data_IF_195617294001
#
_entry.id   IF_195617294001
#
_cell.length_a   1.000
_cell.length_b   1.000
_cell.length_c   1.000
_cell.angle_alpha   90.00
_cell.angle_beta   90.00
_cell.angle_gamma   90.00
#
_symmetry.space_group_name_H-M   'P 1'
#
loop_
_entity.id
_entity.type
_entity.pdbx_description
1 polymer ?
#
# COMPACT_ATOMS: atom_id res chain seq x y z
N UNK A 1 -19.23 34.08 56.74
CA UNK A 1 -18.37 35.55 56.57
C UNK A 1 -17.41 35.71 58.26
N UNK A 2 -16.69 35.27 57.82
CA UNK A 2 -15.05 35.41 58.81
C UNK A 2 -14.01 35.00 57.79
N UNK A 3 -12.86 35.76 57.52
CA UNK A 3 -11.97 34.58 56.97
C UNK A 3 -10.70 34.72 57.88
N UNK A 4 -9.83 33.84 57.33
CA UNK A 4 -8.71 33.43 57.93
C UNK A 4 -7.99 32.22 57.12
N UNK A 5 -6.69 32.33 56.29
CA UNK A 5 -5.59 33.40 56.45
C UNK A 5 -4.57 32.75 55.24
N UNK A 6 -4.33 33.72 54.21
CA UNK A 6 -3.29 33.57 52.95
C UNK A 6 -1.82 32.62 53.65
N UNK A 7 -1.39 31.82 53.57
CA UNK A 7 -0.42 31.83 53.76
C UNK A 7 0.72 31.55 51.73
N UNK A 8 1.50 32.20 52.02
CA UNK A 8 2.46 32.75 50.36
C UNK A 8 3.50 31.66 50.90
N UNK A 9 3.86 30.48 50.34
CA UNK A 9 5.40 30.20 50.28
C UNK A 9 5.77 30.17 49.17
N UNK A 10 6.40 31.17 49.18
CA UNK A 10 7.63 31.31 47.44
C UNK A 10 8.30 30.32 47.50
N UNK A 11 8.70 29.52 47.05
CA UNK A 11 9.72 28.76 46.32
C UNK A 11 10.28 29.56 45.41
N UNK A 12 11.65 29.78 45.49
CA UNK A 12 12.72 30.64 45.01
C UNK A 12 13.52 29.43 44.39
N UNK A 13 14.56 29.02 43.19
CA UNK A 13 15.44 28.89 42.32
C UNK A 13 15.47 27.28 42.56
N UNK A 14 16.19 26.87 41.22
CA UNK A 14 17.37 27.21 40.34
C UNK A 14 17.77 26.75 39.22
N UNK A 15 17.42 27.38 38.16
CA UNK A 15 17.94 26.30 36.47
C UNK A 15 19.34 26.43 36.89
N UNK A 16 19.66 25.01 36.75
CA UNK A 16 21.09 24.65 36.39
C UNK A 16 20.90 24.08 34.85
N UNK A 17 21.30 24.73 34.09
CA UNK A 17 21.49 24.32 32.49
C UNK A 17 22.77 24.07 32.88
N UNK A 18 23.07 22.53 32.30
CA UNK A 18 24.55 21.86 31.69
C UNK A 18 24.71 22.35 30.31
N UNK A 19 24.96 23.33 29.47
CA UNK A 19 25.28 22.95 28.01
C UNK A 19 26.43 21.99 28.14
N UNK A 20 26.30 21.15 27.00
CA UNK A 20 27.21 20.04 26.85
C UNK A 20 28.02 20.89 25.55
N UNK A 21 29.01 21.64 25.16
CA UNK A 21 29.63 21.82 23.64
C UNK A 21 29.95 21.04 23.04
N UNK A 22 29.10 20.84 21.52
CA UNK A 22 29.12 20.25 20.51
C UNK A 22 29.92 20.93 19.59
N UNK A 23 31.18 20.63 19.32
CA UNK A 23 32.45 21.31 19.04
C UNK A 23 32.43 20.53 17.15
N UNK A 24 32.00 21.40 16.55
CA UNK A 24 31.64 21.57 14.72
C UNK A 24 33.13 21.58 14.67
N UNK A 25 33.71 20.62 13.43
CA UNK A 25 34.76 20.53 12.59
C UNK A 25 35.35 19.25 11.70
N UNK A 26 34.88 19.80 10.21
CA UNK A 26 35.36 20.50 9.32
C UNK A 26 36.12 18.95 8.86
N UNK A 27 35.60 18.56 7.24
CA UNK A 27 35.97 18.16 6.08
C UNK A 27 36.80 17.07 5.93
N UNK A 28 36.95 15.38 5.52
CA UNK A 28 37.93 15.10 4.49
C UNK A 28 37.03 14.71 3.37
N UNK A 29 37.55 15.11 2.37
CA UNK A 29 37.30 14.35 0.70
C UNK A 29 38.17 13.71 0.85
N UNK A 30 38.32 12.19 0.46
CA UNK A 30 39.30 11.01 0.36
C UNK A 30 39.35 11.25 -1.61
N UNK A 31 40.15 11.32 -1.84
CA UNK A 31 40.72 11.51 -3.26
C UNK A 31 41.05 9.93 -3.68
N UNK A 32 40.75 9.38 -4.08
CA UNK A 32 40.89 7.97 -5.19
C UNK A 32 41.57 7.91 -6.55
N UNK A 33 42.74 7.88 -6.47
CA UNK A 33 43.70 8.17 -8.43
C UNK A 33 44.10 6.72 -8.64
N UNK A 34 43.49 6.15 -9.36
CA UNK A 34 44.17 4.61 -9.27
C UNK A 34 44.25 4.39 -11.37
N UNK A 35 45.10 5.02 -11.99
CA UNK A 35 45.50 4.60 -13.09
C UNK A 35 44.91 2.82 -13.87
N UNK A 36 44.72 2.80 -14.69
CA UNK A 36 45.39 1.60 -15.46
C UNK A 36 45.16 1.36 -17.21
N UNK A 37 46.40 2.06 -17.76
CA UNK A 37 46.39 1.76 -19.51
C UNK A 37 46.25 0.05 -19.83
N UNK A 38 45.64 -0.02 -20.41
CA UNK A 38 46.46 -1.69 -21.38
C UNK A 38 44.92 -1.65 -22.57
N UNK A 39 45.59 -1.58 -23.81
CA UNK A 39 45.58 -2.04 -25.09
C UNK A 39 44.82 -3.51 -25.09
N UNK A 40 44.36 -3.60 -25.77
CA UNK A 40 44.54 -4.20 -27.29
C UNK A 40 43.79 -4.63 -28.11
N UNK A 41 43.62 -4.26 -29.25
CA UNK A 41 42.85 -4.24 -30.58
C UNK A 41 42.72 -5.84 -31.08
N UNK A 42 41.55 -5.84 -31.63
CA UNK A 42 41.11 -6.16 -32.95
C UNK A 42 41.07 -7.88 -33.19
N UNK A 43 39.82 -7.95 -33.39
CA UNK A 43 39.47 -8.92 -35.08
C UNK A 43 38.17 -9.31 -35.20
N UNK A 44 37.16 -8.73 -35.99
CA UNK A 44 37.21 -9.21 -36.81
C UNK A 44 35.45 -9.82 -37.14
N UNK A 45 34.69 -9.62 -38.27
CA UNK A 45 34.75 -9.58 -39.99
C UNK A 45 33.36 -8.86 -40.13
N UNK A 46 33.39 -8.05 -40.93
CA UNK A 46 32.59 -7.61 -42.27
C UNK A 46 31.21 -8.42 -42.57
N UNK A 47 30.40 -7.23 -42.24
CA UNK A 47 29.07 -7.28 -43.55
C UNK A 47 29.18 -6.05 -44.31
N UNK A 48 29.52 -6.74 -45.61
CA UNK A 48 29.65 -5.56 -46.72
C UNK A 48 28.96 -5.68 -47.44
N UNK A 49 27.84 -4.87 -47.64
CA UNK A 49 26.70 -4.95 -48.87
C UNK A 49 26.80 -3.87 -49.80
N UNK A 50 27.76 -4.28 -50.60
CA UNK A 50 28.37 -3.12 -51.89
C UNK A 50 26.45 -3.24 -53.32
N UNK A 51 25.82 -2.04 -53.09
CA UNK A 51 24.82 -1.67 -54.05
C UNK A 51 26.08 -0.70 -55.07
N UNK A 52 26.27 -1.17 -56.15
CA UNK A 52 26.60 -0.89 -56.92
C UNK A 52 26.15 -0.41 -58.57
N UNK A 53 25.83 0.72 -59.29
CA UNK A 53 25.15 0.51 -60.44
C UNK A 53 25.42 0.57 -61.46
N UNK A 54 24.79 0.56 -62.51
CA UNK A 54 25.43 0.09 -63.60
C UNK A 54 25.68 1.06 -64.52
N UNK A 55 26.31 0.45 -65.48
CA UNK A 55 27.00 1.33 -66.40
C UNK A 55 26.96 0.06 -67.55
N UNK A 56 26.69 0.99 -68.58
CA UNK A 56 26.08 -0.26 -69.72
C UNK A 56 27.39 -0.85 -70.47
N UNK A 57 27.02 -1.70 -71.34
CA UNK A 57 27.58 -1.98 -72.83
C UNK A 57 26.72 -3.10 -73.80
N UNK A 58 26.91 -3.52 -74.48
CA UNK A 58 26.18 -3.98 -75.84
C UNK A 58 26.38 -5.60 -75.92
N UNK A 59 25.42 -5.94 -76.53
CA UNK A 59 25.52 -7.11 -77.64
C UNK A 59 26.25 -8.56 -77.51
N UNK A 60 25.54 -9.27 -78.56
CA UNK A 60 25.57 -10.60 -79.01
C UNK A 60 25.60 -11.94 -77.98
N UNK A 61 24.64 -12.67 -78.32
CA UNK A 61 24.62 -13.85 -77.97
C UNK A 61 24.87 -15.20 -78.95
N UNK A 62 25.46 -15.82 -78.02
CA UNK A 62 25.77 -17.49 -78.88
C UNK A 62 24.63 -18.42 -77.81
N UNK A 63 23.95 -19.57 -79.03
CA UNK A 63 23.10 -20.42 -79.36
C UNK A 63 24.00 -21.66 -78.31
N UNK A 64 23.17 -21.99 -77.28
CA UNK A 64 23.15 -23.60 -76.77
C UNK A 64 22.60 -24.82 -77.55
N UNK A 65 22.93 -26.06 -77.30
CA UNK A 65 22.80 -27.17 -78.18
C UNK A 65 21.79 -28.20 -77.34
N UNK A 66 20.77 -28.67 -78.25
CA UNK A 66 19.43 -29.20 -77.56
C UNK A 66 19.92 -30.32 -76.30
N UNK A 67 20.38 -30.76 -75.61
CA UNK A 67 21.07 -31.93 -74.81
C UNK A 67 21.07 -31.38 -73.32
N UNK A 68 21.14 -30.50 -72.96
CA UNK A 68 20.35 -29.44 -71.65
C UNK A 68 19.09 -29.09 -71.68
N UNK A 69 18.33 -29.69 -71.91
CA UNK A 69 16.59 -29.38 -71.77
C UNK A 69 16.15 -30.58 -71.16
N UNK A 70 16.25 -31.62 -71.75
CA UNK A 70 15.84 -32.81 -70.62
C UNK A 70 15.72 -33.06 -69.66
N UNK A 71 16.95 -32.64 -69.15
CA UNK A 71 17.43 -32.88 -67.46
C UNK A 71 16.42 -31.89 -66.44
N UNK A 72 16.36 -30.97 -67.10
CA UNK A 72 15.92 -29.63 -66.59
C UNK A 72 14.74 -29.89 -66.09
N UNK A 73 13.52 -30.11 -67.21
CA UNK A 73 11.89 -31.30 -67.19
C UNK A 73 12.05 -32.06 -66.14
N UNK A 74 11.83 -32.69 -65.67
CA UNK A 74 12.27 -34.15 -64.92
C UNK A 74 12.40 -32.93 -63.62
N UNK A 75 13.26 -32.61 -63.01
CA UNK A 75 13.30 -31.79 -61.74
C UNK A 75 12.05 -30.83 -61.46
N UNK A 76 11.60 -30.13 -62.61
CA UNK A 76 10.79 -29.34 -62.26
C UNK A 76 9.74 -29.47 -62.05
N UNK A 77 8.91 -31.17 -62.27
CA UNK A 77 7.81 -31.80 -61.99
C UNK A 77 7.79 -32.42 -60.28
N UNK A 78 8.70 -33.05 -60.29
CA UNK A 78 8.99 -33.02 -58.38
C UNK A 78 8.78 -32.06 -57.53
N UNK A 79 9.74 -30.51 -57.73
CA UNK A 79 9.09 -29.76 -56.98
C UNK A 79 8.12 -28.76 -56.96
N UNK A 80 7.36 -29.44 -57.84
CA UNK A 80 5.74 -28.67 -58.17
C UNK A 80 4.75 -29.53 -56.91
N UNK A 81 5.07 -30.44 -56.35
CA UNK A 81 4.15 -31.26 -55.54
C UNK A 81 4.26 -31.24 -54.28
N UNK A 82 5.28 -30.43 -53.81
CA UNK A 82 5.62 -30.40 -52.11
C UNK A 82 5.54 -28.70 -51.73
N UNK A 83 4.80 -27.63 -53.01
CA UNK A 83 4.61 -26.34 -52.56
C UNK A 83 3.35 -26.23 -52.38
N UNK A 84 2.36 -26.99 -52.41
CA UNK A 84 0.42 -26.50 -52.13
C UNK A 84 0.46 -26.63 -50.88
N UNK A 85 0.97 -27.56 -50.24
CA UNK A 85 0.32 -27.56 -48.36
C UNK A 85 0.81 -26.69 -47.53
N UNK A 86 1.83 -26.16 -48.05
CA UNK A 86 2.98 -25.27 -47.17
C UNK A 86 2.22 -23.45 -46.94
N UNK A 87 1.57 -22.95 -48.35
CA UNK A 87 1.48 -21.82 -48.81
C UNK A 87 0.14 -21.57 -47.99
N UNK A 88 -1.02 -22.67 -47.42
CA UNK A 88 -2.11 -23.04 -47.38
C UNK A 88 -2.14 -22.75 -45.46
N UNK A 89 -0.91 -23.41 -45.41
CA UNK A 89 -0.47 -23.54 -43.69
C UNK A 89 0.14 -21.84 -43.27
N UNK A 90 0.86 -21.41 -44.13
CA UNK A 90 1.33 -20.12 -43.66
C UNK A 90 -0.23 -18.77 -43.86
N UNK A 91 -0.76 -19.03 -44.91
CA UNK A 91 -1.93 -18.39 -44.73
C UNK A 91 -3.12 -18.69 -43.47
N UNK A 92 -3.22 -19.99 -43.12
CA UNK A 92 -4.18 -19.95 -41.69
C UNK A 92 -3.35 -19.31 -40.72
N UNK A 93 -1.53 -19.59 -40.66
CA UNK A 93 -0.86 -19.22 -39.46
C UNK A 93 -0.81 -17.26 -39.62
N UNK A 94 -1.22 -16.93 -41.05
CA UNK A 94 -1.46 -15.28 -41.05
C UNK A 94 -2.74 -14.67 -40.75
N UNK A 95 -3.79 -15.24 -40.41
CA UNK A 95 -5.19 -15.33 -40.14
C UNK A 95 -5.22 -15.61 -38.62
N UNK A 96 -4.79 -16.63 -37.83
CA UNK A 96 -4.78 -17.05 -36.67
C UNK A 96 -3.88 -15.71 -35.72
N UNK A 97 -2.53 -14.94 -36.47
CA UNK A 97 -1.53 -14.25 -35.41
C UNK A 97 -2.54 -12.55 -36.04
N UNK A 98 -3.30 -12.76 -37.07
CA UNK A 98 -4.31 -11.24 -37.46
C UNK A 98 -5.16 -11.14 -36.25
N UNK A 99 -6.11 -12.85 -36.07
CA UNK A 99 -6.80 -12.61 -34.53
C UNK A 99 -6.78 -12.03 -33.30
N UNK A 100 -5.15 -12.34 -33.26
CA UNK A 100 -5.03 -12.38 -31.47
C UNK A 100 -4.25 -11.21 -31.46
N UNK A 101 -4.09 -10.40 -32.95
CA UNK A 101 -3.59 -9.00 -32.67
C UNK A 101 -5.63 -8.11 -32.61
N UNK A 102 -6.17 -8.31 -33.19
CA UNK A 102 -7.13 -7.75 -32.84
C UNK A 102 -7.77 -8.01 -31.23
N UNK A 103 -7.81 -9.14 -31.18
CA UNK A 103 -7.74 -9.59 -29.39
C UNK A 103 -7.36 -8.67 -28.49
N UNK A 104 -5.62 -9.04 -28.81
CA UNK A 104 -5.01 -8.12 -27.81
C UNK A 104 -5.42 -6.12 -28.35
N UNK A 105 -5.78 -5.62 -29.27
CA UNK A 105 -6.19 -4.30 -29.27
C UNK A 105 -7.37 -4.28 -28.66
N UNK A 106 -8.41 -4.52 -29.39
CA UNK A 106 -9.88 -4.48 -28.08
C UNK A 106 -9.85 -5.01 -26.87
N UNK A 107 -8.90 -6.04 -26.36
CA UNK A 107 -8.59 -5.40 -24.62
C UNK A 107 -7.23 -4.23 -24.46
N UNK A 108 -6.68 -4.03 -25.09
CA UNK A 108 -6.23 -3.10 -24.93
C UNK A 108 -7.29 -1.81 -24.73
N UNK A 109 -8.03 -1.88 -25.90
CA UNK A 109 -8.84 -0.19 -26.16
C UNK A 109 -9.89 -0.56 -25.13
N UNK A 110 -10.32 -1.73 -24.21
CA UNK A 110 -11.04 -1.98 -23.03
C UNK A 110 -11.03 -1.55 -22.04
N UNK A 111 -9.47 -2.14 -21.64
CA UNK A 111 -8.20 -1.45 -20.59
C UNK A 111 -7.88 -0.14 -20.54
N UNK A 112 -8.01 0.58 -21.69
CA UNK A 112 -7.77 2.01 -21.68
C UNK A 112 -9.28 2.84 -21.53
N UNK A 113 -10.32 2.68 -22.15
CA UNK A 113 -11.76 2.98 -21.67
C UNK A 113 -12.14 2.28 -19.94
N UNK A 114 -11.70 1.85 -19.85
CA UNK A 114 -11.70 1.33 -17.93
C UNK A 114 -10.69 2.47 -17.43
N UNK A 115 -9.65 2.69 -17.57
CA UNK A 115 -8.46 4.00 -16.88
C UNK A 115 -9.49 5.21 -17.56
N UNK A 116 -9.57 5.62 -18.91
CA UNK A 116 -9.94 6.79 -18.66
C UNK A 116 -11.47 6.89 -18.16
N UNK A 117 -12.29 6.46 -17.69
CA UNK A 117 -13.76 6.12 -16.92
C UNK A 117 -13.69 6.36 -15.69
N UNK A 118 -12.02 5.92 -14.85
CA UNK A 118 -11.88 6.25 -13.78
C UNK A 118 -11.31 7.27 -13.50
N UNK A 119 -10.56 8.07 -14.92
CA UNK A 119 -9.97 9.47 -14.81
C UNK A 119 -10.70 10.30 -14.93
N UNK A 120 -12.04 9.93 -15.29
CA UNK A 120 -13.51 11.21 -15.51
C UNK A 120 -14.18 10.90 -14.48
N UNK A 121 -14.04 10.06 -13.53
CA UNK A 121 -14.56 10.28 -11.90
C UNK A 121 -13.89 11.30 -10.99
N UNK A 122 -13.01 11.88 -11.60
CA UNK A 122 -12.06 12.55 -10.51
C UNK A 122 -12.59 13.91 -9.53
N UNK A 123 -12.32 14.12 -8.63
CA UNK A 123 -13.53 15.15 -8.57
C UNK A 123 -13.17 16.68 -8.63
N UNK A 124 -13.63 17.51 -8.41
CA UNK A 124 -13.48 19.12 -8.78
C UNK A 124 -12.19 19.48 -8.23
N UNK A 125 -11.45 20.39 -8.94
CA UNK A 125 -10.27 20.53 -8.35
C UNK A 125 -10.48 21.78 -6.99
N UNK A 126 -11.51 22.43 -6.66
CA UNK A 126 -11.83 23.29 -5.71
C UNK A 126 -12.25 21.98 -4.85
N UNK A 127 -13.24 20.74 -5.10
CA UNK A 127 -13.63 19.43 -3.68
C UNK A 127 -12.30 19.47 -3.82
N UNK A 128 -11.14 19.33 -4.39
CA UNK A 128 -9.34 18.64 -4.27
C UNK A 128 -9.28 19.51 -3.22
N UNK A 129 -9.41 20.65 -3.13
CA UNK A 129 -8.49 21.52 -1.90
C UNK A 129 -9.33 21.63 -0.79
N UNK A 130 -10.32 21.42 -1.01
CA UNK A 130 -11.51 21.80 0.13
C UNK A 130 -11.25 19.93 0.77
N UNK A 131 -10.93 19.34 0.35
CA UNK A 131 -10.70 17.76 1.08
C UNK A 131 -9.15 17.72 1.57
N UNK A 132 -8.47 18.63 0.92
CA UNK A 132 -6.87 18.74 1.44
C UNK A 132 -6.91 19.35 2.53
N UNK A 133 -7.31 20.21 2.64
CA UNK A 133 -7.37 21.51 3.60
C UNK A 133 -8.17 21.23 5.24
N UNK A 134 -9.26 20.34 4.76
CA UNK A 134 -10.08 19.10 5.83
C UNK A 134 -9.27 18.39 6.54
N UNK A 135 -8.50 17.71 5.54
CA UNK A 135 -7.55 16.44 5.68
C UNK A 135 -6.10 16.92 6.61
N UNK A 136 -5.30 18.34 6.17
CA UNK A 136 -4.80 19.02 7.09
C UNK A 136 -5.00 19.12 8.54
N UNK A 137 -6.01 19.79 8.79
CA UNK A 137 -6.60 20.08 9.29
C UNK A 137 -6.82 18.63 10.76
N UNK A 138 -7.45 17.81 10.58
CA UNK A 138 -7.27 16.24 10.95
C UNK A 138 -6.11 16.13 11.83
N UNK A 139 -5.27 16.15 11.04
CA UNK A 139 -4.24 15.50 11.16
C UNK A 139 -3.23 16.24 12.16
N UNK A 140 -3.49 17.73 12.38
CA UNK A 140 -2.80 18.77 13.01
C UNK A 140 -4.00 18.40 14.29
N UNK A 141 -5.44 18.21 14.21
CA UNK A 141 -6.16 18.11 15.89
C UNK A 141 -5.53 16.73 16.06
N UNK A 142 -5.29 15.59 15.05
CA UNK A 142 -4.82 14.14 15.92
C UNK A 142 -3.36 14.25 16.49
N UNK A 143 -2.44 14.98 15.81
CA UNK A 143 -0.79 15.55 16.91
C UNK A 143 -0.97 16.06 17.79
N UNK A 144 -2.24 16.77 18.24
CA UNK A 144 -2.33 17.52 19.12
C UNK A 144 -3.19 16.33 20.43
N UNK A 145 -4.27 15.65 19.90
CA UNK A 145 -4.90 14.61 20.62
C UNK A 145 -3.92 13.56 21.13
N UNK A 146 -2.50 13.40 20.23
CA UNK A 146 -1.75 11.97 20.60
C UNK A 146 -0.49 12.65 21.79
N UNK A 147 -0.55 13.83 22.03
CA UNK A 147 0.15 14.10 23.40
C UNK A 147 -0.48 14.65 25.02
N UNK A 148 -2.08 14.66 24.59
CA UNK A 148 -2.70 13.92 25.80
C UNK A 148 -3.32 12.66 26.09
N UNK A 149 -3.18 11.56 25.23
CA UNK A 149 -2.93 10.54 25.58
C UNK A 149 -1.64 10.10 26.22
N UNK A 150 -0.79 10.41 25.83
CA UNK A 150 0.79 10.04 26.64
C UNK A 150 0.54 10.26 27.86
N UNK A 151 0.05 11.05 28.73
CA UNK A 151 -0.52 11.29 30.14
C UNK A 151 -0.86 10.39 30.64
N UNK A 152 -2.31 10.24 30.04
CA UNK A 152 -3.58 8.93 30.43
C UNK A 152 -2.93 7.54 30.34
N UNK A 153 -1.86 7.70 29.32
CA UNK A 153 -1.34 6.28 29.15
C UNK A 153 -0.36 6.06 30.27
N UNK A 154 0.19 7.06 30.81
CA UNK A 154 1.35 6.68 31.99
C UNK A 154 0.31 6.52 33.02
N UNK A 155 -0.35 7.16 33.30
CA UNK A 155 -1.46 7.08 34.68
C UNK A 155 -2.07 6.04 34.82
N UNK A 156 -2.26 4.51 33.64
CA UNK A 156 -2.96 3.62 33.27
C UNK A 156 -2.06 2.64 33.55
N UNK A 157 -0.81 3.06 33.45
CA UNK A 157 0.37 2.12 33.40
C UNK A 157 0.62 2.18 35.42
N UNK A 158 0.71 3.12 35.96
CA UNK A 158 0.77 3.55 36.93
C UNK A 158 -0.52 2.37 37.67
N UNK A 159 -1.95 2.59 37.09
CA UNK A 159 -2.60 1.84 37.98
C UNK A 159 -2.91 0.51 38.16
N UNK A 160 -2.33 -0.29 36.65
CA UNK A 160 -1.93 -1.58 36.48
C UNK A 160 -1.08 -1.88 37.45
N UNK A 161 -0.13 -1.27 37.42
CA UNK A 161 1.16 -1.58 38.67
C UNK A 161 0.64 -1.89 39.88
N UNK A 162 0.04 -0.95 40.69
CA UNK A 162 -0.35 -1.05 42.17
C UNK A 162 -1.54 -1.99 42.21
N UNK A 163 -2.80 -2.52 41.06
CA UNK A 163 -3.11 -3.36 41.26
C UNK A 163 -2.80 -4.89 40.69
N UNK A 164 -1.51 -5.02 40.56
CA UNK A 164 -0.16 -6.50 39.95
C UNK A 164 -1.09 -6.56 38.89
N UNK A 165 -1.48 -6.14 37.72
CA UNK A 165 -2.02 -6.68 36.96
C UNK A 165 -0.79 -6.70 35.53
N UNK A 166 0.00 -7.61 35.82
CA UNK A 166 1.29 -7.79 34.62
C UNK A 166 1.37 -8.08 34.03
N UNK A 167 0.10 -8.94 33.09
CA UNK A 167 -0.19 -9.05 31.95
C UNK A 167 -1.03 -7.86 31.23
N UNK A 168 -1.86 -7.63 31.86
CA UNK A 168 -1.95 -6.03 31.10
C UNK A 168 -1.10 -5.60 31.04
N UNK A 169 -0.75 -5.43 32.13
CA UNK A 169 0.63 -3.75 32.44
C UNK A 169 1.72 -4.45 30.67
N UNK A 170 1.77 -5.65 30.64
CA UNK A 170 2.84 -5.95 29.13
C UNK A 170 2.25 -4.96 28.05
N UNK A 171 1.24 -6.14 27.82
CA UNK A 171 0.12 -5.47 26.62
C UNK A 171 0.02 -4.41 26.65
N UNK A 172 -0.02 -3.44 26.99
CA UNK A 172 -0.18 -1.78 27.12
C UNK A 172 1.25 -1.35 26.88
N UNK A 173 2.52 -2.12 27.81
CA UNK A 173 3.97 -1.36 27.08
C UNK A 173 4.05 -1.58 25.40
N UNK A 174 3.62 -2.64 25.09
CA UNK A 174 3.53 -3.15 23.94
C UNK A 174 2.78 -2.20 23.03
N UNK A 175 1.50 -2.26 23.31
CA UNK A 175 0.62 -1.06 22.90
C UNK A 175 1.05 0.39 22.34
N UNK A 176 1.59 0.73 23.47
CA UNK A 176 2.06 2.17 23.33
C UNK A 176 3.35 1.95 22.50
N UNK A 177 4.02 1.08 22.44
CA UNK A 177 5.55 0.54 21.70
C UNK A 177 4.73 0.90 20.01
N UNK A 178 3.85 0.43 19.69
CA UNK A 178 3.53 0.09 18.53
C UNK A 178 2.97 1.63 18.09
N UNK A 179 2.33 2.38 18.72
CA UNK A 179 1.93 3.55 18.24
C UNK A 179 2.92 4.58 18.66
N UNK A 180 3.87 4.08 19.30
CA UNK A 180 5.78 5.42 18.83
C UNK A 180 5.64 5.39 17.52
N UNK A 181 5.88 3.74 17.26
CA UNK A 181 6.26 3.60 16.03
C UNK A 181 5.66 4.10 14.91
N UNK A 182 3.72 3.70 14.77
CA UNK A 182 3.47 4.51 13.95
C UNK A 182 3.53 6.02 14.06
N UNK A 183 3.61 6.76 15.03
CA UNK A 183 3.78 8.11 14.87
C UNK A 183 5.28 8.52 14.28
N UNK A 184 6.29 7.60 14.59
CA UNK A 184 7.34 7.87 13.80
C UNK A 184 7.36 7.47 11.94
N UNK A 185 6.44 6.47 11.75
CA UNK A 185 6.06 6.41 10.17
C UNK A 185 4.90 7.45 10.15
N UNK A 186 4.33 7.74 10.34
CA UNK A 186 3.64 9.34 9.65
C UNK A 186 4.85 10.79 9.77
N UNK A 187 5.59 10.91 10.48
CA UNK A 187 6.11 12.19 10.51
C UNK A 187 6.95 12.36 8.82
N UNK A 188 6.69 11.18 8.51
CA UNK A 188 7.14 11.45 6.58
C UNK A 188 5.66 12.57 6.26
N UNK A 189 6.13 13.73 5.52
CA UNK A 189 5.67 14.71 5.05
C UNK A 189 4.95 13.53 3.50
N UNK A 190 3.75 13.60 3.84
CA UNK A 190 2.24 13.20 2.82
C UNK A 190 2.43 14.24 1.51
N UNK A 191 2.52 13.65 0.09
CA UNK A 191 2.60 14.19 -0.68
C UNK A 191 1.09 14.12 -1.17
N UNK A 192 -0.25 14.58 -1.23
CA UNK A 192 -1.32 14.89 -1.73
C UNK A 192 -1.27 15.04 -2.96
N UNK A 193 -0.31 15.73 -3.52
CA UNK A 193 -0.35 15.76 -5.02
C UNK A 193 -0.27 14.88 -5.75
N UNK A 194 0.57 13.64 -5.29
CA UNK A 194 0.93 12.60 -5.81
C UNK A 194 0.29 11.00 -5.44
N UNK A 195 -0.94 11.41 -4.78
CA UNK A 195 -1.78 10.58 -4.50
C UNK A 195 -2.75 10.01 -4.87
N UNK A 196 -2.55 9.18 -6.08
CA UNK A 196 -3.92 8.81 -7.31
C UNK A 196 -4.87 8.67 -6.65
N UNK A 197 -5.19 8.08 -5.29
CA UNK A 197 -6.24 7.49 -4.51
C UNK A 197 -6.74 8.07 -3.87
N UNK A 198 -6.71 9.59 -3.22
CA UNK A 198 -7.41 10.56 -2.60
C UNK A 198 -8.53 11.12 -3.06
N UNK A 199 -8.11 11.38 -4.22
CA UNK A 199 -9.59 11.78 -5.28
C UNK A 199 -10.60 11.17 -5.93
N UNK A 200 -10.54 10.17 -5.34
CA UNK A 200 -11.40 8.51 -6.51
C UNK A 200 -12.82 8.68 -5.43
N UNK A 201 -13.40 8.86 -6.56
CA UNK A 201 -14.76 8.93 -5.83
C UNK A 201 -15.80 8.15 -5.23
N UNK A 202 -16.45 7.88 -4.28
CA UNK A 202 -17.32 6.93 -3.37
C UNK A 202 -17.54 6.01 -4.43
N UNK A 203 -17.51 4.46 -3.66
CA UNK A 203 -18.55 3.25 -4.23
C UNK A 203 -18.82 2.78 -3.51
N UNK A 204 -18.42 2.43 -2.62
CA UNK A 204 -19.42 2.77 -1.39
C UNK A 204 -20.31 2.93 -0.55
N UNK A 205 -21.44 2.65 0.18
CA UNK A 205 -21.77 3.26 1.35
C UNK A 205 -21.54 2.58 2.48
N UNK A 206 -21.51 3.20 4.06
CA UNK A 206 -21.81 2.23 5.13
C UNK A 206 -22.54 2.60 5.93
N UNK A 207 -23.26 1.88 7.09
CA UNK A 207 -24.08 2.81 8.21
C UNK A 207 -22.98 2.88 9.39
N UNK A 208 -23.04 3.88 10.35
CA UNK A 208 -22.58 4.04 11.21
C UNK A 208 -23.58 4.98 12.22
N UNK A 209 -24.05 4.22 13.17
CA UNK A 209 -25.08 5.04 14.39
C UNK A 209 -26.01 5.64 13.59
N UNK A 210 -26.89 4.66 12.78
CA UNK A 210 -28.05 4.67 12.06
C UNK A 210 -27.56 5.45 10.77
N UNK A 211 -26.88 6.59 10.81
CA UNK A 211 -26.48 7.46 9.39
C UNK A 211 -25.57 6.49 8.64
N UNK A 212 -25.87 6.80 6.72
CA UNK A 212 -25.29 6.58 5.72
C UNK A 212 -24.05 7.31 5.72
N UNK A 213 -23.42 7.07 5.41
CA UNK A 213 -22.13 7.60 4.45
C UNK A 213 -21.41 7.10 3.52
N UNK A 214 -20.71 7.85 2.57
CA UNK A 214 -20.49 7.54 1.40
C UNK A 214 -18.49 6.90 1.73
N UNK A 215 -17.90 6.13 1.31
CA UNK A 215 -16.47 5.92 0.99
C UNK A 215 -16.15 5.15 -0.30
N UNK A 216 -14.81 5.35 -0.62
CA UNK A 216 -14.09 5.29 -1.78
C UNK A 216 -13.41 3.77 -1.55
N UNK A 217 -12.91 3.11 -2.38
CA UNK A 217 -12.12 1.62 -2.10
C UNK A 217 -11.26 1.63 -1.01
N UNK A 218 -10.25 2.66 -0.81
CA UNK A 218 -9.27 3.53 0.08
C UNK A 218 -10.01 3.77 1.23
N UNK A 219 -10.58 4.04 1.40
CA UNK A 219 -11.52 4.31 2.50
C UNK A 219 -12.13 2.77 3.17
N UNK A 220 -12.78 2.48 2.04
CA UNK A 220 -13.55 1.16 2.84
C UNK A 220 -12.18 0.27 3.15
N UNK A 221 -11.44 0.09 2.21
CA UNK A 221 -10.40 -0.93 2.90
C UNK A 221 -9.27 -0.19 4.19
N UNK A 222 -8.97 1.02 4.56
CA UNK A 222 -8.99 1.54 6.01
C UNK A 222 -9.67 0.88 7.08
N UNK A 223 -11.88 1.65 7.06
CA UNK A 223 -12.35 0.79 7.91
C UNK A 223 -12.08 -0.87 8.21
N UNK A 224 -11.86 -1.75 7.06
CA UNK A 224 -11.66 -3.06 6.90
C UNK A 224 -9.94 -3.40 8.02
N UNK A 225 -9.35 -2.44 7.70
CA UNK A 225 -8.45 -2.59 8.57
C UNK A 225 -8.50 -2.19 9.91
N UNK A 226 -9.31 -0.62 10.28
CA UNK A 226 -9.66 -0.49 11.90
C UNK A 226 -10.07 -1.91 12.08
N UNK A 227 -11.40 -2.56 11.53
CA UNK A 227 -11.96 -3.56 12.04
C UNK A 227 -11.17 -4.87 12.45
N UNK A 228 -9.73 -5.48 11.94
CA UNK A 228 -8.79 -6.34 12.02
C UNK A 228 -7.78 -5.72 13.42
N UNK A 229 -7.18 -4.40 12.95
CA UNK A 229 -6.19 -4.01 14.08
C UNK A 229 -6.94 -4.00 15.54
N UNK A 230 -8.33 -3.51 15.54
CA UNK A 230 -9.16 -3.82 16.72
C UNK A 230 -9.24 -5.20 16.94
N UNK A 231 -9.81 -6.12 16.30
CA UNK A 231 -9.66 -7.27 16.76
C UNK A 231 -8.38 -8.17 17.50
N UNK A 232 -7.67 -7.30 16.38
CA UNK A 232 -5.97 -8.46 17.56
C UNK A 232 -5.37 -7.87 18.67
N UNK A 233 -5.90 -6.49 18.91
CA UNK A 233 -5.47 -5.48 20.40
C UNK A 233 -6.68 -6.18 21.12
N UNK A 234 -7.68 -6.16 20.90
CA UNK A 234 -8.63 -7.21 21.76
C UNK A 234 -8.43 -8.41 21.83
N UNK A 235 -7.94 -8.80 21.04
CA UNK A 235 -7.79 -10.67 21.68
C UNK A 235 -6.59 -10.57 22.85
N UNK A 236 -4.91 -9.57 22.05
CA UNK A 236 -4.42 -9.82 23.25
C UNK A 236 -4.30 -9.23 24.60
N UNK A 237 -5.32 -7.70 24.55
CA UNK A 237 -5.86 -7.10 25.68
C UNK A 237 -7.20 -8.60 26.99
N UNK A 238 -7.83 -9.35 25.92
CA UNK A 238 -8.49 -10.23 26.76
C UNK A 238 -7.53 -11.19 27.21
N UNK A 239 -6.65 -11.79 26.84
CA UNK A 239 -5.64 -12.75 27.40
C UNK A 239 -4.94 -11.91 28.05
N UNK A 240 -4.80 -10.64 27.91
CA UNK A 240 -3.65 -10.43 29.40
C UNK A 240 -4.77 -10.51 30.60
N UNK A 241 -5.46 -10.24 30.61
CA UNK A 241 -7.13 -9.65 31.44
C UNK A 241 -7.29 -11.64 32.34
N UNK A 242 -7.25 -12.21 31.31
CA UNK A 242 -7.43 -13.25 31.57
C UNK A 242 -6.58 -13.91 32.18
N UNK A 243 -4.92 -13.98 32.26
CA UNK A 243 -3.39 -14.33 32.77
C UNK A 243 -3.70 -13.64 34.27
N UNK A 244 -4.03 -12.40 34.30
CA UNK A 244 -3.95 -11.82 35.48
C UNK A 244 -4.96 -12.28 36.09
N UNK A 245 -6.33 -12.76 36.09
CA UNK A 245 -7.68 -13.31 36.62
C UNK A 245 -8.74 -12.31 36.68
N UNK A 246 -8.31 -11.51 36.04
CA UNK A 246 -9.24 -10.15 36.02
C UNK A 246 -10.66 -10.66 35.79
N UNK A 247 -11.76 -9.86 36.01
CA UNK A 247 -13.06 -9.48 35.47
C UNK A 247 -13.18 -9.10 34.20
N UNK A 248 -13.19 -9.81 33.03
CA UNK A 248 -13.90 -9.40 31.50
C UNK A 248 -14.20 -7.66 31.80
N UNK A 249 -13.62 -6.63 31.07
CA UNK A 249 -13.66 -5.26 31.48
C UNK A 249 -13.33 -4.93 30.20
N UNK A 250 -13.31 -4.65 28.70
CA UNK A 250 -12.26 -4.48 27.66
C UNK A 250 -12.87 -3.03 27.44
N UNK A 251 -14.00 -2.12 27.97
CA UNK A 251 -13.94 -0.72 28.05
C UNK A 251 -13.20 -0.11 28.67
N UNK A 252 -12.71 -0.76 30.12
CA UNK A 252 -11.22 0.28 30.41
C UNK A 252 -10.15 0.13 29.95
N UNK A 253 -9.76 -1.06 29.25
CA UNK A 253 -8.79 -0.87 28.04
C UNK A 253 -8.17 0.25 27.52
N UNK A 254 -7.62 0.60 27.95
CA UNK A 254 -6.82 1.91 27.50
C UNK A 254 -6.70 1.92 25.75
N UNK A 255 -6.18 0.57 25.27
CA UNK A 255 -6.22 0.44 24.00
C UNK A 255 -7.90 0.19 22.81
N UNK A 256 -9.04 0.43 23.43
CA UNK A 256 -10.09 0.70 23.34
C UNK A 256 -11.05 2.14 23.61
N UNK A 257 -9.88 2.38 24.85
CA UNK A 257 -10.43 3.74 24.39
C UNK A 257 -9.65 4.70 23.36
N UNK A 258 -8.53 4.48 23.32
CA UNK A 258 -7.65 5.16 22.49
C UNK A 258 -8.26 5.20 21.15
N UNK A 259 -8.07 3.66 20.47
CA UNK A 259 -9.05 3.10 19.31
C UNK A 259 -8.15 3.65 18.16
N UNK A 260 -7.10 4.30 18.51
CA UNK A 260 -5.90 4.45 17.21
C UNK A 260 -5.13 3.80 16.47
N UNK A 261 -4.71 2.63 17.10
CA UNK A 261 -3.86 1.58 16.74
C UNK A 261 -4.16 1.48 15.13
N UNK A 262 -3.23 1.76 14.25
CA UNK A 262 -3.52 1.90 12.71
C UNK A 262 -4.02 3.08 11.90
N UNK A 263 -4.39 3.87 12.69
CA UNK A 263 -5.09 5.41 12.15
C UNK A 263 -3.72 5.65 11.72
N UNK A 264 -3.67 6.29 10.17
CA UNK A 264 -2.55 7.24 9.42
C UNK A 264 -3.35 8.28 9.58
N UNK A 265 -4.21 8.82 9.52
CA UNK A 265 -4.64 9.91 9.45
C UNK A 265 -5.42 10.28 8.21
N UNK A 266 -5.16 9.43 7.31
CA UNK A 266 -5.21 9.66 5.78
C UNK A 266 -6.32 9.08 5.34
N UNK A 267 -7.55 9.39 4.57
CA UNK A 267 -8.25 8.40 3.58
C UNK A 267 -9.48 7.97 4.33
N UNK A 268 -9.98 8.90 5.31
CA UNK A 268 -11.18 8.92 6.30
C UNK A 268 -11.20 9.73 7.26
N UNK A 269 -12.60 9.38 8.04
CA UNK A 269 -12.85 10.46 9.35
C UNK A 269 -12.40 9.07 10.06
N UNK A 270 -11.93 9.98 11.59
CA UNK A 270 -10.83 9.34 12.27
C UNK A 270 -12.08 8.96 13.40
N UNK A 271 -13.56 9.31 13.24
CA UNK A 271 -14.85 8.90 14.44
C UNK A 271 -14.84 7.56 13.56
N UNK A 272 -15.35 7.55 12.07
CA UNK A 272 -15.25 6.08 11.63
C UNK A 272 -14.61 4.91 11.95
N UNK A 273 -13.59 5.46 11.55
CA UNK A 273 -11.80 4.70 12.36
C UNK A 273 -11.71 3.67 13.46
N UNK A 274 -12.09 4.71 14.32
CA UNK A 274 -12.25 4.53 15.88
C UNK A 274 -13.40 3.70 16.20
N UNK A 275 -15.07 4.10 15.64
CA UNK A 275 -15.83 2.95 15.94
C UNK A 275 -15.43 1.80 15.50
N UNK A 276 -15.45 1.21 13.75
CA UNK A 276 -14.90 -0.07 13.55
C UNK A 276 -13.90 -0.85 14.36
N UNK A 277 -12.70 0.12 14.92
CA UNK A 277 -11.52 -0.53 15.47
C UNK A 277 -12.29 -1.27 16.80
N UNK A 278 -13.25 -0.46 17.52
CA UNK A 278 -13.89 -0.92 18.22
C UNK A 278 -14.90 -2.05 18.88
N UNK A 279 -15.42 -1.38 17.65
CA UNK A 279 -16.33 -3.27 16.57
C UNK A 279 -15.31 -4.60 16.58
N UNK A 280 -14.26 -4.14 15.87
CA UNK A 280 -13.41 -5.86 16.03
C UNK A 280 -12.69 -5.72 17.71
N UNK A 281 -12.39 -4.43 18.31
CA UNK A 281 -11.42 -4.87 19.53
C UNK A 281 -12.75 -5.56 20.80
N UNK A 282 -13.75 -5.54 20.48
CA UNK A 282 -14.64 -6.01 21.41
C UNK A 282 -15.10 -7.52 21.27
N UNK A 283 -15.11 -8.26 20.19
CA UNK A 283 -14.90 -9.13 19.43
C UNK A 283 -13.86 -10.18 19.64
N UNK A 284 -12.79 -9.38 19.59
CA UNK A 284 -11.02 -10.27 19.68
C UNK A 284 -11.07 -9.90 21.19
N UNK A 285 -11.57 -9.21 21.68
CA UNK A 285 -11.58 -9.51 23.54
C UNK A 285 -12.11 -10.49 24.14
N UNK A 286 -13.70 -10.76 23.85
CA UNK A 286 -14.05 -11.69 24.01
C UNK A 286 -13.58 -13.32 23.66
N UNK A 287 -13.22 -13.18 22.17
CA UNK A 287 -12.28 -14.27 21.60
C UNK A 287 -11.17 -14.84 22.52
N UNK A 288 -10.37 -13.71 22.82
CA UNK A 288 -9.14 -13.70 23.68
C UNK A 288 -9.19 -14.28 25.13
N UNK A 289 -10.34 -13.50 25.99
CA UNK A 289 -10.50 -13.89 26.93
C UNK A 289 -11.23 -14.78 27.31
N UNK A 290 -12.12 -15.59 26.24
CA UNK A 290 -12.31 -16.78 26.69
C UNK A 290 -11.75 -18.08 26.07
N UNK A 291 -10.49 -17.54 25.67
CA UNK A 291 -9.85 -19.02 24.68
C UNK A 291 -10.40 -19.43 23.46
N UNK A 292 -11.18 -18.62 22.64
CA UNK A 292 -12.39 -19.00 21.71
C UNK A 292 -11.77 -18.44 20.11
N UNK A 293 -12.20 -18.98 19.12
CA UNK A 293 -12.49 -18.39 18.11
C UNK A 293 -13.46 -18.23 17.39
N UNK A 294 -14.48 -17.16 17.90
CA UNK A 294 -16.09 -17.10 17.61
C UNK A 294 -15.75 -16.41 16.11
N UNK A 295 -15.09 -15.50 16.15
CA UNK A 295 -15.69 -13.99 15.31
C UNK A 295 -13.86 -13.96 14.83
N UNK A 296 -12.84 -14.54 15.08
CA UNK A 296 -11.57 -14.43 13.87
C UNK A 296 -11.10 -15.58 13.94
N UNK A 297 -9.83 -15.58 13.90
CA UNK A 297 -8.72 -16.73 13.83
C UNK A 297 -7.17 -15.75 13.43
N UNK A 298 -6.77 -16.99 13.96
CA UNK A 298 -5.00 -16.46 14.56
C UNK A 298 -4.25 -17.16 12.75
N UNK A 299 -3.90 -16.47 11.96
CA UNK A 299 -3.12 -16.98 10.81
C UNK A 299 -1.84 -16.15 10.39
N UNK A 300 -0.88 -16.57 9.11
CA UNK A 300 0.39 -15.84 9.37
C UNK A 300 1.04 -15.17 10.32
N UNK A 301 0.79 -15.10 11.99
CA UNK A 301 1.55 -14.32 12.81
C UNK A 301 0.29 -13.46 13.46
N UNK A 302 -0.65 -13.07 13.12
CA UNK A 302 -1.76 -12.30 12.90
C UNK A 302 -2.81 -12.82 13.37
N UNK A 303 -3.42 -12.45 14.46
CA UNK A 303 -5.23 -12.01 14.60
C UNK A 303 -6.52 -11.46 13.78
N UNK A 304 -7.27 -12.06 12.77
CA UNK A 304 -7.87 -11.59 11.76
C UNK A 304 -9.34 -11.90 12.25
N UNK A 305 -10.54 -10.75 12.24
CA UNK A 305 -11.69 -11.20 11.98
C UNK A 305 -11.97 -11.89 10.62
N UNK A 306 -13.29 -12.61 10.97
CA UNK A 306 -13.39 -13.48 9.79
C UNK A 306 -14.22 -12.65 8.97
N UNK A 307 -14.54 -13.13 7.60
CA UNK A 307 -14.58 -12.12 6.12
C UNK A 307 -16.13 -11.70 6.33
N UNK A 308 -16.88 -12.93 6.75
CA UNK A 308 -18.52 -13.16 7.09
C UNK A 308 -19.05 -11.93 8.35
N UNK A 309 -18.23 -12.34 9.39
CA UNK A 309 -18.32 -11.13 10.35
C UNK A 309 -17.53 -9.50 10.23
N UNK A 310 -16.92 -9.56 9.52
CA UNK A 310 -16.29 -8.11 8.62
C UNK A 310 -17.32 -6.96 7.64
N UNK A 311 -18.01 -8.15 6.99
CA UNK A 311 -18.99 -8.00 6.02
C UNK A 311 -20.24 -7.40 7.00
N UNK A 312 -20.53 -8.18 7.85
CA UNK A 312 -21.59 -7.70 8.98
C UNK A 312 -21.51 -6.95 9.32
N UNK A 313 -20.12 -6.47 10.30
CA UNK A 313 -19.71 -5.01 10.77
C UNK A 313 -20.11 -3.65 9.77
N UNK A 314 -19.18 -4.12 9.29
CA UNK A 314 -18.89 -3.07 8.22
C UNK A 314 -20.36 -2.57 7.65
N UNK A 315 -21.01 -3.61 6.78
CA UNK A 315 -22.03 -3.45 6.12
C UNK A 315 -21.66 -2.82 4.44
N UNK A 316 -20.99 -2.62 3.66
CA UNK A 316 -20.13 -1.66 2.97
C UNK A 316 -21.20 -2.28 2.02
N UNK A 317 -21.90 -1.49 1.29
CA UNK A 317 -23.06 -1.94 0.20
C UNK A 317 -22.61 -1.08 -0.92
N UNK A 318 -22.81 -1.92 -2.05
CA UNK A 318 -22.02 -1.23 -3.45
C UNK A 318 -23.02 0.03 -3.91
N UNK A 319 -23.19 1.40 -4.49
CA UNK A 319 -23.33 2.36 -5.13
C UNK A 319 -23.56 2.23 -6.59
N UNK A 320 -22.68 0.61 -6.96
CA UNK A 320 -23.10 0.71 -8.44
C UNK A 320 -24.29 -0.37 -8.60
#
# INVERSE_FOLDING_TARGET
>A
MKPVGVISTAFLFLLLWTAVPVRAQQGQKGENQGKSEKQDKGKGRAKQGKQQGQEQEQQAAPQATPEQQQKSQNQQQQSSQEQQPNQQRQAQQQQQVQQRQQANQDRQAQQKQQVQQRQLARLSQERQQQLIAAQQQRVTQYRQHLDQQQLLAQQYATQLQQANRLANYRFHQEYLARLRQQRLALQRAYDYNNDPYFYTAPIYRYNRGGSYYEINEYGAKLLRQAVNYGYAEGFRAGQADRQDHWRSDYQNSYAYQDANYGYDGYYGDQDAYNYYFRQGFSRGYDDGFNSRAQYGQYSNGSYTILGAILSQVLNLQSLR
#
